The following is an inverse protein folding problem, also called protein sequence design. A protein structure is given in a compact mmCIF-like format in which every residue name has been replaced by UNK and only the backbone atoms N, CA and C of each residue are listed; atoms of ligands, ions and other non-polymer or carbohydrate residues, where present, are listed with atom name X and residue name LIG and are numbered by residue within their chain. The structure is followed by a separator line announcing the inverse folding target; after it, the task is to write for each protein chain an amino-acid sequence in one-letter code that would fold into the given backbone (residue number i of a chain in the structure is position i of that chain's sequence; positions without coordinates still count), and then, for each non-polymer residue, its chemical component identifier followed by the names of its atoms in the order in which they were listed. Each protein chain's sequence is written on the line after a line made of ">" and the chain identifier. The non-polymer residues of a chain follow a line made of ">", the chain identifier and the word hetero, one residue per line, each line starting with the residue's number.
data_IF_274491870588
#
_entry.id   IF_274491870588
#
_cell.length_a   1.000
_cell.length_b   1.000
_cell.length_c   1.000
_cell.angle_alpha   90.00
_cell.angle_beta   90.00
_cell.angle_gamma   90.00
#
_symmetry.space_group_name_H-M   'P 1'
#
loop_
_entity.id
_entity.type
_entity.pdbx_description
1 polymer ?
#
# COMPACT_ATOMS: atom_id res chain seq x y z
N UNK A 1 -52.88 -7.68 -16.38
CA UNK A 1 -53.16 -6.16 -15.01
C UNK A 1 -51.49 -6.08 -15.53
N UNK A 2 -50.98 -4.77 -15.90
CA UNK A 2 -51.64 -3.51 -15.69
C UNK A 2 -50.72 -3.24 -14.31
N UNK A 3 -49.65 -2.60 -14.39
CA UNK A 3 -49.39 -1.20 -13.68
C UNK A 3 -47.87 -0.45 -13.83
N UNK A 4 -47.67 0.26 -15.08
CA UNK A 4 -46.52 1.28 -15.05
C UNK A 4 -46.83 2.22 -15.37
N UNK A 5 -46.46 3.09 -14.47
CA UNK A 5 -46.24 4.81 -13.73
C UNK A 5 -44.98 5.08 -14.17
N UNK A 6 -45.28 6.29 -14.17
CA UNK A 6 -44.43 7.24 -15.01
C UNK A 6 -43.30 8.35 -13.85
N UNK A 7 -42.63 8.95 -14.55
CA UNK A 7 -41.96 9.89 -14.44
C UNK A 7 -40.41 9.61 -13.79
N UNK A 8 -39.46 10.24 -14.48
CA UNK A 8 -39.40 11.72 -15.13
C UNK A 8 -38.11 12.48 -14.59
N UNK A 9 -37.70 13.42 -15.40
CA UNK A 9 -36.88 14.86 -14.78
C UNK A 9 -35.51 14.51 -14.56
N UNK A 10 -34.42 15.38 -15.03
CA UNK A 10 -33.90 15.99 -15.98
C UNK A 10 -32.71 16.48 -15.86
N UNK A 11 -31.93 16.40 -17.08
CA UNK A 11 -30.07 17.64 -17.12
C UNK A 11 -30.56 18.93 -17.58
N UNK A 12 -29.77 19.63 -17.04
CA UNK A 12 -29.49 20.90 -17.72
C UNK A 12 -27.55 21.10 -17.75
N UNK A 13 -26.52 20.10 -18.21
CA UNK A 13 -26.12 21.74 -19.16
C UNK A 13 -24.99 22.55 -18.48
N UNK A 14 -23.62 22.11 -19.32
CA UNK A 14 -22.66 22.91 -19.52
C UNK A 14 -23.09 23.96 -20.17
N UNK A 15 -22.09 25.13 -19.69
CA UNK A 15 -21.78 26.14 -20.43
C UNK A 15 -20.32 26.68 -20.41
N UNK A 16 -19.70 26.48 -21.51
CA UNK A 16 -17.94 27.33 -21.93
C UNK A 16 -18.36 28.56 -22.18
N UNK A 17 -17.59 28.99 -22.15
CA UNK A 17 -16.82 29.87 -22.73
C UNK A 17 -15.58 31.01 -22.44
N UNK A 18 -13.96 31.00 -22.25
CA UNK A 18 -13.24 31.43 -23.38
C UNK A 18 -12.53 32.92 -22.68
N UNK A 19 -11.47 32.20 -22.55
CA UNK A 19 -9.82 32.98 -23.13
C UNK A 19 -9.55 34.46 -22.78
N UNK A 20 -8.62 34.33 -22.69
CA UNK A 20 -7.18 35.74 -23.23
C UNK A 20 -6.28 35.52 -22.38
N UNK A 21 -5.18 35.21 -22.16
CA UNK A 21 -3.86 35.38 -22.62
C UNK A 21 -3.32 36.86 -21.69
N UNK A 22 -2.52 36.32 -21.45
CA UNK A 22 -1.03 36.96 -21.51
C UNK A 22 -0.76 38.55 -21.34
N UNK A 23 0.10 39.04 -20.20
CA UNK A 23 1.06 39.88 -20.95
C UNK A 23 2.18 39.89 -19.64
N UNK A 24 4.02 39.54 -19.50
CA UNK A 24 4.57 40.55 -18.57
C UNK A 24 4.48 42.13 -18.33
N UNK A 25 5.17 42.33 -17.46
CA UNK A 25 5.93 44.02 -17.40
C UNK A 25 7.00 43.36 -16.20
N UNK A 26 8.57 43.86 -15.81
CA UNK A 26 8.75 44.24 -14.62
C UNK A 26 9.01 45.42 -14.60
N UNK A 27 8.73 45.74 -13.09
CA UNK A 27 9.73 47.12 -12.99
C UNK A 27 9.77 47.33 -11.23
N UNK A 28 10.94 47.59 -11.05
CA UNK A 28 11.05 48.93 -10.17
C UNK A 28 11.02 49.01 -8.86
N UNK A 29 11.54 48.45 -7.86
CA UNK A 29 11.86 49.15 -6.32
C UNK A 29 12.02 50.86 -6.59
N UNK A 30 11.08 51.30 -5.99
CA UNK A 30 11.52 52.41 -5.35
C UNK A 30 10.93 52.94 -3.75
N UNK A 31 12.14 53.01 -3.03
CA UNK A 31 12.23 53.45 -1.58
C UNK A 31 12.02 55.22 -1.87
N UNK A 32 11.06 56.05 -1.21
CA UNK A 32 11.19 56.78 -0.96
C UNK A 32 11.44 57.16 0.43
N UNK A 33 12.47 57.76 1.07
CA UNK A 33 12.96 58.86 2.18
C UNK A 33 13.07 60.10 1.93
N UNK A 34 12.43 60.48 2.13
CA UNK A 34 12.49 62.52 2.61
C UNK A 34 12.21 62.84 4.04
N UNK A 35 12.95 63.93 4.71
CA UNK A 35 13.10 63.98 6.45
C UNK A 35 12.77 65.35 6.60
N UNK A 36 12.82 65.76 7.85
CA UNK A 36 13.00 67.20 8.39
C UNK A 36 12.00 68.35 8.68
N UNK A 37 11.52 68.99 9.89
CA UNK A 37 11.59 70.22 9.90
C UNK A 37 11.97 70.69 11.58
N UNK A 38 13.27 70.98 11.85
CA UNK A 38 13.35 71.66 12.67
C UNK A 38 12.38 72.86 13.76
N UNK A 39 12.95 73.13 15.11
CA UNK A 39 12.88 74.41 16.02
C UNK A 39 13.26 75.07 16.57
N UNK A 40 12.70 76.28 16.48
CA UNK A 40 13.55 77.03 16.43
C UNK A 40 13.15 78.00 17.78
N UNK A 41 14.25 78.47 19.08
CA UNK A 41 14.27 79.00 19.88
C UNK A 41 16.07 80.08 19.83
N UNK A 42 15.40 81.31 20.50
CA UNK A 42 16.26 82.81 20.91
C UNK A 42 16.00 84.17 20.10
N UNK A 43 16.13 85.27 20.27
CA UNK A 43 17.36 85.45 21.29
C UNK A 43 16.85 86.79 22.14
N UNK A 44 17.45 87.13 23.44
CA UNK A 44 18.37 88.38 23.98
C UNK A 44 17.15 89.45 24.31
N UNK A 45 17.46 90.32 25.32
CA UNK A 45 17.89 91.61 26.18
C UNK A 45 17.69 92.33 26.60
N UNK A 46 17.99 93.37 27.72
CA UNK A 46 17.15 94.16 28.69
C UNK A 46 17.28 95.67 28.46
N UNK A 47 17.09 96.65 29.08
CA UNK A 47 17.81 96.90 30.29
C UNK A 47 17.33 97.91 31.74
N UNK A 48 17.70 97.99 32.66
CA UNK A 48 18.25 99.17 33.54
C UNK A 48 17.20 100.18 34.23
N UNK A 49 17.43 100.44 35.45
CA UNK A 49 18.28 101.11 36.14
C UNK A 49 17.32 101.79 37.67
N UNK A 50 17.93 102.45 38.58
CA UNK A 50 17.49 102.16 39.91
C UNK A 50 16.63 103.49 40.41
N UNK A 51 15.61 103.16 41.27
CA UNK A 51 15.60 104.81 42.36
C UNK A 51 15.74 104.49 44.04
N UNK A 52 16.88 105.57 43.94
CA UNK A 52 16.96 106.35 45.56
C UNK A 52 16.41 107.45 46.31
N UNK A 53 16.17 107.96 47.17
CA UNK A 53 15.75 107.63 48.03
C UNK A 53 14.44 108.59 48.49
N UNK A 54 13.93 108.18 49.53
CA UNK A 54 13.08 109.08 50.50
C UNK A 54 13.55 109.29 52.05
N UNK A 55 13.73 110.47 52.44
CA UNK A 55 13.21 111.55 53.83
C UNK A 55 12.33 112.08 53.72
N UNK A 56 12.10 112.64 54.70
CA UNK A 56 11.79 112.32 56.07
C UNK A 56 10.12 113.30 56.13
N UNK A 57 9.28 112.53 57.64
CA UNK A 57 8.09 113.33 57.49
C UNK A 57 7.95 113.34 59.63
N UNK A 58 7.89 114.70 59.55
CA UNK A 58 7.44 115.59 60.74
C UNK A 58 8.28 115.42 62.23
N UNK A 59 8.14 116.70 62.74
CA UNK A 59 7.15 117.92 62.58
C UNK A 59 7.49 119.53 63.15
N UNK A 60 5.86 120.26 62.67
CA UNK A 60 6.66 122.21 62.76
C UNK A 60 6.63 122.38 63.97
N UNK A 61 7.42 123.55 64.34
CA UNK A 61 7.10 124.80 65.28
C UNK A 61 6.76 125.95 64.12
N UNK A 62 5.66 126.21 64.26
CA UNK A 62 5.15 127.43 63.79
C UNK A 62 5.57 128.54 65.18
N UNK A 63 5.82 129.94 64.46
CA UNK A 63 6.26 131.04 65.21
C UNK A 63 5.61 131.70 63.95
N UNK A 64 4.98 132.59 64.73
CA UNK A 64 3.69 133.98 64.10
C UNK A 64 4.71 135.02 63.45
N UNK A 65 4.08 135.35 61.56
CA UNK A 65 4.45 136.50 61.44
C UNK A 65 4.51 136.60 60.36
N UNK A 66 4.03 136.39 59.04
CA UNK A 66 4.15 136.50 57.83
C UNK A 66 3.75 135.90 57.12
N UNK A 67 3.13 136.64 55.69
CA UNK A 67 2.18 136.14 54.27
C UNK A 67 2.16 134.66 54.02
N UNK A 68 1.16 134.24 53.53
CA UNK A 68 1.21 132.59 53.37
C UNK A 68 2.28 132.57 52.09
N UNK A 69 3.40 132.15 51.96
CA UNK A 69 4.17 131.67 50.81
C UNK A 69 3.76 129.93 50.26
N UNK A 70 3.44 129.93 48.86
CA UNK A 70 2.92 128.77 48.44
C UNK A 70 4.25 127.84 48.51
N UNK A 71 3.90 126.39 48.95
CA UNK A 71 4.66 125.67 48.29
C UNK A 71 4.19 124.84 47.07
N UNK A 72 4.85 124.37 46.13
CA UNK A 72 4.56 123.62 45.36
C UNK A 72 3.44 122.81 45.27
N UNK A 73 2.08 122.63 44.93
CA UNK A 73 1.63 121.12 45.20
C UNK A 73 2.10 120.16 44.34
N UNK A 74 2.01 118.78 44.98
CA UNK A 74 2.57 117.59 44.47
C UNK A 74 1.50 117.77 43.16
N UNK A 75 2.34 116.66 42.03
CA UNK A 75 1.74 116.79 40.66
C UNK A 75 0.48 116.43 40.37
N UNK A 76 -0.49 117.39 40.01
CA UNK A 76 -2.08 116.88 39.42
C UNK A 76 -2.70 117.71 40.28
N UNK A 77 -2.28 118.61 41.46
CA UNK A 77 -3.09 118.96 42.61
C UNK A 77 -2.58 120.65 42.18
N UNK A 78 -3.74 121.59 42.61
CA UNK A 78 -3.99 122.94 42.36
C UNK A 78 -3.84 124.15 43.74
N UNK A 79 -3.02 124.64 43.58
CA UNK A 79 -2.94 125.73 45.42
C UNK A 79 -3.84 126.07 45.14
N UNK A 80 -5.48 125.74 46.19
CA UNK A 80 -6.44 126.99 46.44
C UNK A 80 -5.51 128.27 46.97
N UNK A 81 -5.68 129.12 47.26
CA UNK A 81 -5.36 130.45 47.94
C UNK A 81 -5.94 130.67 49.00
N UNK A 82 -7.40 129.96 48.94
CA UNK A 82 -8.49 130.58 49.94
C UNK A 82 -8.25 129.88 51.43
N UNK A 83 -8.00 128.79 51.03
CA UNK A 83 -7.94 127.67 52.29
C UNK A 83 -6.57 127.40 52.25
N UNK A 84 -5.77 127.52 51.65
CA UNK A 84 -3.98 127.30 51.37
C UNK A 84 -3.94 125.61 51.24
N UNK A 85 -4.92 125.12 50.50
CA UNK A 85 -4.52 123.47 50.58
C UNK A 85 -4.27 123.16 48.73
N UNK A 86 -3.93 122.11 48.66
CA UNK A 86 -3.99 121.64 47.42
C UNK A 86 -5.12 120.67 46.83
N UNK A 87 -5.94 120.90 45.70
CA UNK A 87 -6.86 120.38 45.20
C UNK A 87 -6.80 119.86 44.13
N UNK A 88 -7.45 118.28 43.86
CA UNK A 88 -7.41 117.67 42.44
C UNK A 88 -8.19 118.74 41.45
N UNK A 89 -7.82 119.58 40.61
CA UNK A 89 -8.40 120.10 39.65
C UNK A 89 -9.73 119.35 38.80
N UNK A 90 -9.19 117.91 38.47
CA UNK A 90 -10.36 116.85 37.70
C UNK A 90 -11.75 116.97 38.15
N UNK A 91 -13.04 116.64 37.76
CA UNK A 91 -13.69 116.21 38.05
C UNK A 91 -13.73 114.69 37.11
N UNK A 92 -14.32 113.94 37.81
CA UNK A 92 -14.32 112.52 37.33
C UNK A 92 -15.97 112.18 36.77
N UNK A 93 -16.35 111.73 35.54
CA UNK A 93 -17.88 111.47 34.93
C UNK A 93 -18.12 109.99 35.80
N UNK A 94 -19.18 109.56 36.48
CA UNK A 94 -19.20 109.03 36.95
C UNK A 94 -19.66 107.58 35.89
N UNK A 95 -19.46 106.20 35.93
CA UNK A 95 -18.54 105.67 37.39
C UNK A 95 -17.51 105.42 38.01
N UNK A 96 -16.69 106.62 37.73
CA UNK A 96 -15.44 106.46 37.51
C UNK A 96 -15.28 107.31 39.07
N UNK A 97 -14.47 107.25 40.01
CA UNK A 97 -14.27 108.11 41.73
C UNK A 97 -12.25 108.50 41.33
N UNK A 98 -12.92 109.69 42.02
CA UNK A 98 -10.81 110.56 41.51
C UNK A 98 -10.47 110.12 43.00
N UNK A 99 -9.01 109.84 42.41
CA UNK A 99 -8.27 109.19 43.58
C UNK A 99 -7.84 110.36 44.28
N UNK A 100 -7.97 110.73 45.20
CA UNK A 100 -7.51 111.69 46.24
C UNK A 100 -5.85 111.94 46.09
N UNK A 101 -4.90 111.16 46.29
CA UNK A 101 -3.85 110.68 45.67
C UNK A 101 -2.88 110.55 44.63
N UNK A 102 -3.42 110.37 43.67
CA UNK A 102 -2.67 110.74 42.08
C UNK A 102 -4.13 111.83 41.49
N UNK A 103 -5.02 112.07 41.41
CA UNK A 103 -5.68 112.73 40.84
C UNK A 103 -6.29 112.00 39.53
N UNK A 104 -6.17 110.89 39.40
CA UNK A 104 -6.32 109.62 38.39
C UNK A 104 -7.77 109.13 38.92
N UNK A 105 -8.99 108.90 37.50
CA UNK A 105 -10.59 108.47 37.62
C UNK A 105 -9.98 107.09 37.55
N UNK A 106 -10.31 106.24 39.16
CA UNK A 106 -10.81 104.68 38.36
C UNK A 106 -11.46 104.38 38.79
N UNK A 107 -11.99 103.29 38.55
CA UNK A 107 -13.43 102.28 38.64
C UNK A 107 -13.17 101.94 40.56
N UNK A 108 -14.73 102.08 41.19
CA UNK A 108 -14.55 101.93 42.53
C UNK A 108 -13.91 100.52 42.62
N UNK A 109 -14.27 99.19 41.82
CA UNK A 109 -13.49 97.80 41.84
C UNK A 109 -12.49 97.64 41.08
N UNK A 110 -11.45 96.90 41.63
CA UNK A 110 -10.21 96.74 40.80
C UNK A 110 -9.88 95.45 40.03
N UNK A 111 -11.13 94.53 40.29
CA UNK A 111 -10.89 93.52 40.09
C UNK A 111 -12.39 92.61 40.08
N UNK A 112 -12.40 91.89 38.50
CA UNK A 112 -13.81 90.65 38.94
C UNK A 112 -13.43 89.70 38.99
N UNK A 113 -14.57 88.90 39.30
CA UNK A 113 -14.74 86.98 39.54
C UNK A 113 -13.94 86.56 38.62
N UNK A 114 -13.36 85.54 38.94
CA UNK A 114 -13.00 84.77 37.54
C UNK A 114 -13.48 84.57 36.47
N UNK A 115 -12.72 84.75 35.30
CA UNK A 115 -13.55 84.98 33.84
C UNK A 115 -14.00 86.14 33.36
N UNK A 116 -14.55 87.02 34.69
CA UNK A 116 -14.86 88.12 33.60
C UNK A 116 -13.49 89.24 33.55
N UNK A 117 -13.53 90.05 32.58
CA UNK A 117 -12.92 91.11 32.57
C UNK A 117 -13.07 92.62 32.41
N UNK A 118 -13.11 93.51 33.61
CA UNK A 118 -13.67 94.68 34.29
C UNK A 118 -13.59 95.58 32.94
N UNK A 119 -14.29 96.27 31.95
CA UNK A 119 -14.26 97.26 31.21
C UNK A 119 -14.32 98.57 31.86
N UNK A 120 -13.01 99.04 31.59
CA UNK A 120 -12.36 100.08 32.46
C UNK A 120 -13.04 101.54 31.65
N UNK A 121 -13.94 101.63 30.56
CA UNK A 121 -14.65 102.78 30.86
C UNK A 121 -16.04 102.39 30.91
N UNK A 122 -17.20 101.33 31.67
CA UNK A 122 -18.29 101.48 32.17
C UNK A 122 -18.16 101.14 33.44
N UNK A 123 -16.81 100.22 34.27
CA UNK A 123 -16.56 99.43 35.56
C UNK A 123 -17.59 98.19 35.06
N UNK A 124 -17.77 98.02 34.65
CA UNK A 124 -18.64 96.54 34.21
C UNK A 124 -17.51 95.69 34.36
N UNK A 125 -18.48 94.17 34.54
CA UNK A 125 -17.35 93.21 34.33
C UNK A 125 -17.96 91.90 33.16
N UNK A 126 -17.58 91.81 32.04
CA UNK A 126 -18.15 91.20 30.47
C UNK A 126 -17.24 90.32 30.30
N UNK A 127 -17.93 89.27 30.04
CA UNK A 127 -17.64 87.68 29.46
C UNK A 127 -17.37 87.28 27.91
N UNK A 128 -16.01 88.14 27.83
CA UNK A 128 -15.74 88.48 26.20
C UNK A 128 -14.40 87.46 25.83
N UNK A 129 -14.99 85.47 26.19
CA UNK A 129 -13.89 84.68 25.92
C UNK A 129 -14.43 83.90 24.64
N UNK A 130 -13.66 84.09 23.97
CA UNK A 130 -13.91 82.93 22.22
C UNK A 130 -13.79 82.04 22.62
N UNK A 131 -14.57 80.64 22.71
CA UNK A 131 -13.76 79.48 22.90
C UNK A 131 -13.87 78.68 21.32
N UNK A 132 -12.94 77.54 21.17
CA UNK A 132 -12.41 76.92 19.97
C UNK A 132 -13.72 75.58 19.92
N UNK A 133 -14.14 75.65 18.81
CA UNK A 133 -15.20 74.58 18.46
C UNK A 133 -14.18 72.87 19.13
N UNK A 134 -15.26 72.29 19.27
CA UNK A 134 -16.44 72.09 19.26
C UNK A 134 -16.91 72.41 21.04
N UNK A 135 -16.30 73.32 21.91
CA UNK A 135 -16.59 74.22 23.13
C UNK A 135 -17.39 75.25 22.87
N UNK A 136 -18.11 75.19 23.96
CA UNK A 136 -19.07 76.35 23.69
C UNK A 136 -19.13 77.32 25.06
N UNK A 137 -19.21 78.53 24.43
CA UNK A 137 -18.83 79.21 25.94
C UNK A 137 -20.30 79.17 27.05
N UNK A 138 -20.16 79.36 28.02
CA UNK A 138 -21.05 78.65 29.24
C UNK A 138 -21.61 80.45 29.90
N UNK A 139 -22.36 80.78 29.59
CA UNK A 139 -22.46 82.16 30.11
C UNK A 139 -23.02 82.88 31.63
N UNK A 140 -23.11 81.32 32.28
CA UNK A 140 -23.39 81.86 33.35
C UNK A 140 -21.99 81.73 34.87
N UNK A 141 -20.97 80.91 33.86
CA UNK A 141 -19.14 80.46 34.70
C UNK A 141 -18.67 81.22 33.49
N UNK A 142 -18.75 81.44 32.22
CA UNK A 142 -17.41 82.49 31.40
C UNK A 142 -16.37 81.19 31.58
N UNK A 143 -16.52 80.40 31.04
CA UNK A 143 -15.85 78.75 31.18
C UNK A 143 -16.46 78.13 29.41
N UNK A 144 -15.51 77.54 28.92
CA UNK A 144 -15.56 76.66 27.74
C UNK A 144 -15.82 75.28 28.15
N UNK A 145 -16.85 74.98 27.80
CA UNK A 145 -17.14 73.47 27.79
C UNK A 145 -17.77 72.67 26.91
N UNK A 146 -18.05 71.71 27.04
CA UNK A 146 -18.81 70.81 26.39
C UNK A 146 -20.11 71.03 26.19
N UNK A 147 -20.92 71.27 25.27
CA UNK A 147 -22.52 70.98 25.07
C UNK A 147 -22.74 69.88 25.52
N UNK A 148 -23.90 69.66 26.15
CA UNK A 148 -24.67 68.98 27.57
C UNK A 148 -25.46 67.61 25.96
N UNK A 149 -24.01 66.36 26.30
CA UNK A 149 -24.78 65.85 25.42
C UNK A 149 -25.29 64.44 25.54
N UNK A 150 -26.40 63.60 25.48
CA UNK A 150 -26.40 62.00 25.97
C UNK A 150 -25.94 61.02 24.88
N UNK A 151 -24.71 60.91 25.90
CA UNK A 151 -24.54 59.56 24.98
C UNK A 151 -25.45 58.30 25.09
N UNK A 152 -25.45 56.92 23.84
CA UNK A 152 -26.10 55.79 24.36
C UNK A 152 -25.50 55.25 25.35
N UNK A 153 -26.33 53.97 25.54
CA UNK A 153 -25.97 53.32 26.44
C UNK A 153 -24.20 52.03 26.11
N UNK A 154 -23.42 52.72 27.53
CA UNK A 154 -22.51 51.77 26.83
C UNK A 154 -20.86 52.66 26.31
N UNK A 155 -21.63 53.76 25.89
CA UNK A 155 -20.53 55.43 25.79
C UNK A 155 -20.20 56.36 26.93
N UNK A 156 -19.04 56.52 27.18
CA UNK A 156 -19.19 58.21 27.99
C UNK A 156 -18.79 59.02 27.31
N UNK A 157 -19.22 60.09 27.58
CA UNK A 157 -18.78 61.68 27.11
C UNK A 157 -17.39 61.93 27.83
N UNK A 158 -16.27 61.93 26.55
CA UNK A 158 -15.27 62.50 26.52
C UNK A 158 -15.57 64.02 26.46
N UNK A 159 -14.98 64.68 27.87
CA UNK A 159 -14.74 66.08 27.94
C UNK A 159 -14.05 66.83 27.32
N UNK A 160 -12.70 66.05 26.71
CA UNK A 160 -11.76 66.60 25.85
C UNK A 160 -12.14 66.84 24.61
N UNK A 161 -12.96 65.68 24.22
CA UNK A 161 -12.92 65.58 22.57
C UNK A 161 -14.71 65.88 22.39
N UNK A 162 -15.64 66.01 23.34
CA UNK A 162 -16.81 66.46 22.93
C UNK A 162 -17.57 65.04 22.12
N UNK A 163 -16.75 63.75 22.49
CA UNK A 163 -16.96 62.65 21.68
C UNK A 163 -17.71 61.61 22.63
N UNK A 164 -18.47 60.80 21.79
CA UNK A 164 -19.23 59.73 23.14
C UNK A 164 -17.95 58.69 22.63
N UNK A 165 -16.95 57.70 23.74
CA UNK A 165 -16.20 56.90 23.81
C UNK A 165 -16.77 56.01 24.15
N UNK A 166 -16.79 54.67 23.66
CA UNK A 166 -16.77 53.42 24.18
C UNK A 166 -16.26 53.06 25.64
N UNK A 167 -16.98 52.68 26.68
CA UNK A 167 -16.57 52.41 27.76
C UNK A 167 -16.02 50.68 27.96
N UNK A 168 -16.16 49.68 27.13
CA UNK A 168 -16.44 48.26 27.44
C UNK A 168 -15.29 48.10 26.96
N UNK A 169 -14.39 46.99 27.30
CA UNK A 169 -13.23 46.04 27.48
C UNK A 169 -14.06 44.81 26.63
N UNK A 170 -12.98 44.12 25.58
CA UNK A 170 -13.60 43.15 25.27
C UNK A 170 -12.32 41.45 26.20
N UNK A 171 -12.85 40.63 26.29
CA UNK A 171 -11.90 39.67 26.81
C UNK A 171 -11.43 39.41 25.07
N UNK A 172 -9.87 39.18 25.17
CA UNK A 172 -9.26 38.31 24.33
C UNK A 172 -10.14 36.72 24.14
N UNK A 173 -10.10 36.29 22.86
CA UNK A 173 -9.43 36.78 21.93
C UNK A 173 -10.24 38.34 21.09
N UNK A 174 -11.71 38.51 21.71
CA UNK A 174 -12.40 39.26 20.85
C UNK A 174 -11.82 40.66 20.71
N UNK A 175 -12.31 41.35 19.40
CA UNK A 175 -11.89 42.94 19.59
C UNK A 175 -13.04 44.15 19.13
N UNK A 176 -12.81 44.93 20.15
CA UNK A 176 -13.87 46.08 19.66
C UNK A 176 -14.46 46.67 19.31
N UNK A 177 -15.92 46.69 18.48
CA UNK A 177 -16.07 47.67 17.41
C UNK A 177 -16.39 48.46 18.09
N UNK A 178 -15.51 49.70 17.63
CA UNK A 178 -15.93 51.30 17.72
C UNK A 178 -17.02 51.84 17.59
N UNK A 179 -17.77 51.59 16.78
CA UNK A 179 -18.83 51.46 15.98
C UNK A 179 -20.29 50.95 16.70
N UNK A 180 -20.33 49.91 16.95
CA UNK A 180 -21.32 49.42 18.15
C UNK A 180 -20.71 49.39 19.35
N UNK A 181 -20.15 49.37 20.06
CA UNK A 181 -19.55 49.44 20.98
C UNK A 181 -20.08 47.68 21.43
N UNK A 182 -19.45 46.45 20.70
CA UNK A 182 -19.76 45.41 20.59
C UNK A 182 -18.63 44.83 20.73
N UNK A 183 -18.14 43.61 21.77
CA UNK A 183 -17.47 42.77 21.04
C UNK A 183 -17.13 41.80 19.63
N UNK A 184 -16.54 41.36 19.02
CA UNK A 184 -16.39 40.59 18.11
C UNK A 184 -15.34 40.16 17.71
N UNK A 185 -15.09 39.09 16.89
CA UNK A 185 -14.28 38.30 16.32
C UNK A 185 -13.13 39.01 15.24
N UNK A 186 -11.99 39.39 15.10
CA UNK A 186 -11.13 39.48 14.39
C UNK A 186 -11.61 39.31 13.08
N UNK A 187 -11.52 39.93 12.19
CA UNK A 187 -11.64 38.73 10.51
C UNK A 187 -10.95 37.92 10.33
N UNK A 188 -11.45 36.41 10.70
CA UNK A 188 -10.85 35.37 10.59
C UNK A 188 -11.64 34.77 9.69
N UNK A 189 -11.05 34.57 8.59
CA UNK A 189 -11.81 33.12 7.18
C UNK A 189 -11.09 32.36 7.35
N UNK A 190 -11.89 31.35 7.55
CA UNK A 190 -12.00 29.94 8.04
C UNK A 190 -11.81 29.13 6.63
N UNK A 191 -11.07 28.60 5.87
CA UNK A 191 -11.14 27.48 4.86
C UNK A 191 -12.22 26.50 5.09
N UNK A 192 -13.13 26.36 4.04
CA UNK A 192 -14.00 25.27 3.40
C UNK A 192 -13.41 23.93 3.95
N UNK A 193 -14.11 22.96 5.09
CA UNK A 193 -15.39 22.94 5.86
C UNK A 193 -15.46 23.58 6.98
N UNK A 194 -14.73 23.90 7.51
CA UNK A 194 -14.29 24.42 9.00
C UNK A 194 -15.04 25.84 9.30
N UNK A 195 -16.02 26.18 10.19
CA UNK A 195 -16.38 26.97 10.60
C UNK A 195 -16.16 28.03 12.07
N UNK A 196 -16.07 29.32 11.74
CA UNK A 196 -15.76 30.36 12.72
C UNK A 196 -16.63 29.64 14.03
N UNK A 197 -15.95 29.62 15.33
CA UNK A 197 -16.66 29.65 16.64
C UNK A 197 -16.60 30.88 16.97
N UNK A 198 -17.75 31.37 17.31
CA UNK A 198 -17.93 32.68 17.93
C UNK A 198 -17.46 32.81 19.44
N UNK A 199 -17.14 32.38 20.00
CA UNK A 199 -17.03 32.19 21.48
C UNK A 199 -15.16 31.91 21.79
N UNK A 200 -14.43 30.87 20.70
CA UNK A 200 -13.14 31.51 20.36
C UNK A 200 -12.22 31.99 19.86
N UNK A 201 -13.51 32.87 18.87
CA UNK A 201 -12.72 33.09 17.94
C UNK A 201 -11.75 32.25 16.36
N UNK A 202 -11.61 30.96 16.94
CA UNK A 202 -10.84 29.37 16.17
C UNK A 202 -12.11 28.55 15.05
N UNK A 203 -11.05 28.87 14.54
CA UNK A 203 -11.68 27.54 13.07
C UNK A 203 -11.67 26.27 13.83
N UNK A 204 -12.79 25.64 14.08
CA UNK A 204 -13.38 24.16 13.74
C UNK A 204 -14.18 23.62 13.15
N UNK A 205 -14.32 22.40 13.35
CA UNK A 205 -15.11 21.73 12.44
C UNK A 205 -16.42 21.88 13.00
N UNK A 206 -17.25 21.70 11.84
CA UNK A 206 -19.12 21.86 12.48
C UNK A 206 -19.19 20.27 13.32
N UNK A 207 -20.20 20.41 14.04
CA UNK A 207 -20.65 19.19 15.02
C UNK A 207 -20.42 17.79 14.03
N UNK A 208 -19.38 17.23 13.98
CA UNK A 208 -19.02 16.14 13.31
C UNK A 208 -19.05 15.02 14.42
N UNK A 209 -20.35 13.98 14.19
CA UNK A 209 -19.94 13.02 15.17
C UNK A 209 -19.32 11.86 14.52
N UNK A 210 -18.28 11.26 14.40
CA UNK A 210 -17.97 10.03 14.12
C UNK A 210 -17.58 8.99 14.73
N UNK A 211 -18.31 7.67 13.72
CA UNK A 211 -19.15 6.56 14.89
C UNK A 211 -17.40 6.21 15.52
N UNK A 212 -17.44 6.26 16.32
CA UNK A 212 -16.54 5.39 17.42
C UNK A 212 -16.43 3.90 17.23
N UNK A 213 -15.86 2.76 17.91
CA UNK A 213 -14.16 2.71 17.61
C UNK A 213 -13.37 3.25 16.27
N UNK A 214 -14.33 2.91 14.85
CA UNK A 214 -13.69 2.74 13.58
C UNK A 214 -12.89 3.70 12.97
N UNK A 215 -13.53 5.58 13.05
CA UNK A 215 -13.23 6.29 12.41
C UNK A 215 -12.71 7.51 13.28
N UNK A 216 -11.53 8.40 12.62
CA UNK A 216 -11.40 9.18 13.87
C UNK A 216 -11.55 10.61 12.90
N UNK A 217 -11.72 12.14 13.51
CA UNK A 217 -12.31 13.41 12.48
C UNK A 217 -10.86 13.72 12.56
N UNK A 218 -10.74 13.92 10.74
CA UNK A 218 -9.55 14.72 10.71
C UNK A 218 -10.07 16.42 10.32
N UNK A 219 -9.02 16.88 11.82
CA UNK A 219 -9.05 18.02 11.86
C UNK A 219 -9.20 18.85 10.78
N UNK A 220 -8.16 18.41 9.74
CA UNK A 220 -8.26 19.58 8.49
C UNK A 220 -9.30 19.51 7.42
N UNK A 221 -9.56 18.18 7.27
CA UNK A 221 -10.68 17.95 5.91
C UNK A 221 -12.12 17.99 6.70
N UNK A 222 -12.31 18.09 8.21
CA UNK A 222 -13.70 17.51 8.78
C UNK A 222 -14.32 16.41 7.89
N UNK A 223 -13.44 15.54 7.61
CA UNK A 223 -14.28 14.52 7.24
C UNK A 223 -13.73 13.28 8.84
N UNK A 224 -14.64 11.89 8.20
CA UNK A 224 -14.32 10.47 9.35
C UNK A 224 -13.32 9.67 8.59
N UNK A 225 -12.05 9.93 8.81
CA UNK A 225 -11.35 8.53 8.05
C UNK A 225 -11.12 7.86 8.88
N UNK A 226 -10.68 6.34 8.29
CA UNK A 226 -9.86 4.86 9.04
C UNK A 226 -8.60 5.50 9.26
N UNK A 227 -8.20 5.20 10.49
CA UNK A 227 -7.20 5.34 11.50
C UNK A 227 -5.86 4.16 10.39
N UNK A 228 -4.86 4.56 10.22
CA UNK A 228 -3.83 4.18 9.47
C UNK A 228 -3.45 2.65 9.51
N UNK A 229 -4.26 2.28 8.66
CA UNK A 229 -4.43 0.36 8.85
C UNK A 229 -3.32 -0.20 7.92
N UNK A 230 -2.30 -1.24 8.10
CA UNK A 230 -1.91 -1.67 7.07
C UNK A 230 -2.41 -3.13 7.03
N UNK A 231 -3.05 -2.96 5.81
CA UNK A 231 -3.67 -4.62 5.28
C UNK A 231 -2.75 -5.49 5.17
N UNK A 232 -2.71 -6.87 5.27
CA UNK A 232 -2.20 -7.63 5.09
C UNK A 232 -2.21 -7.86 3.34
N UNK A 233 -1.33 -8.27 2.36
CA UNK A 233 -1.68 -8.79 1.14
C UNK A 233 -2.64 -9.18 0.76
N UNK A 234 -3.58 -8.69 -0.62
CA UNK A 234 -4.90 -9.62 -0.77
C UNK A 234 -6.06 -8.36 0.08
N UNK A 235 -5.65 -7.68 0.74
CA UNK A 235 -7.48 -7.37 1.87
C UNK A 235 -7.28 -6.25 1.71
N UNK A 236 -8.21 -5.57 1.50
CA UNK A 236 -8.44 -3.72 1.07
C UNK A 236 -9.21 -3.52 2.73
N UNK A 237 -8.97 -2.45 2.84
CA UNK A 237 -10.22 -1.57 3.88
C UNK A 237 -11.14 -1.49 3.35
N UNK A 238 -12.01 -1.99 4.80
CA UNK A 238 -13.48 -1.71 4.26
C UNK A 238 -13.80 -0.41 4.81
N UNK A 239 -14.38 0.46 3.65
CA UNK A 239 -14.30 2.20 4.86
C UNK A 239 -15.66 2.20 5.38
N UNK A 240 -16.56 1.56 5.38
CA UNK A 240 -17.60 1.80 6.46
C UNK A 240 -17.35 1.06 7.65
N UNK A 241 -16.11 -0.38 7.57
CA UNK A 241 -16.20 -0.47 8.71
C UNK A 241 -14.63 -0.63 9.54
N UNK A 242 -14.07 -0.03 8.75
CA UNK A 242 -12.35 0.28 8.67
C UNK A 242 -11.30 -1.15 9.63
N UNK A 243 -12.14 -2.03 9.09
CA UNK A 243 -11.40 -2.99 8.82
C UNK A 243 -11.36 -4.52 7.42
N UNK A 244 -10.15 -5.04 7.36
CA UNK A 244 -9.53 -5.29 6.41
C UNK A 244 -10.18 -6.24 5.90
N UNK A 245 -10.63 -6.46 5.01
CA UNK A 245 -11.72 -7.33 4.47
C UNK A 245 -11.09 -8.22 2.55
N UNK A 246 -11.38 -9.30 2.23
CA UNK A 246 -11.17 -9.84 0.76
C UNK A 246 -12.30 -9.14 0.07
N UNK A 247 -11.68 -8.37 -1.24
CA UNK A 247 -12.18 -7.54 -2.40
C UNK A 247 -12.81 -8.81 -2.83
N UNK A 248 -14.88 -8.54 -2.74
CA UNK A 248 -15.64 -9.35 -3.88
C UNK A 248 -15.35 -11.20 -3.81
N UNK A 249 -14.28 -11.82 -2.91
CA UNK A 249 -14.52 -12.98 -3.10
C UNK A 249 -15.76 -14.04 -2.88
N UNK A 250 -16.17 -14.36 -3.50
CA UNK A 250 -17.73 -15.34 -3.76
C UNK A 250 -17.13 -16.60 -4.15
N UNK A 251 -17.04 -17.59 -2.95
CA UNK A 251 -16.68 -18.56 -2.50
C UNK A 251 -18.39 -19.65 -3.26
N UNK A 252 -18.33 -20.57 -3.60
CA UNK A 252 -19.18 -21.30 -4.39
C UNK A 252 -19.26 -22.42 -2.96
N UNK A 253 -20.74 -21.81 -2.31
CA UNK A 253 -21.04 -22.63 -1.35
C UNK A 253 -21.80 -24.10 -1.43
N UNK A 254 -21.62 -25.45 -0.95
CA UNK A 254 -21.48 -25.21 0.65
C UNK A 254 -20.11 -25.81 0.27
N UNK A 255 -19.25 -25.86 -0.59
CA UNK A 255 -18.17 -27.09 -1.17
C UNK A 255 -16.81 -26.28 -0.49
N UNK A 256 -16.66 -24.60 -0.63
CA UNK A 256 -15.53 -24.25 -0.76
C UNK A 256 -15.73 -22.86 0.48
N UNK A 257 -14.81 -22.95 1.36
CA UNK A 257 -14.87 -21.64 2.75
C UNK A 257 -13.46 -20.43 1.93
N UNK A 258 -13.81 -19.51 2.21
CA UNK A 258 -12.94 -18.07 2.11
C UNK A 258 -12.20 -18.37 3.44
N UNK A 259 -10.93 -18.69 2.79
CA UNK A 259 -9.73 -18.39 3.70
C UNK A 259 -9.55 -16.57 3.96
N UNK A 260 -9.92 -15.92 4.79
CA UNK A 260 -9.84 -14.90 5.42
C UNK A 260 -8.65 -14.16 5.84
N UNK A 261 -7.31 -14.88 5.72
CA UNK A 261 -5.97 -14.24 5.82
C UNK A 261 -5.31 -14.84 4.34
N UNK A 262 -5.58 -15.34 3.31
CA UNK A 262 -5.19 -15.91 1.72
C UNK A 262 -6.07 -15.09 1.07
N UNK A 263 -7.36 -14.77 1.33
CA UNK A 263 -8.80 -14.40 0.09
C UNK A 263 -8.75 -15.43 -0.58
N UNK A 264 -8.53 -16.76 -0.33
CA UNK A 264 -8.74 -17.42 -1.62
C UNK A 264 -9.49 -18.95 -0.99
N UNK A 265 -10.46 -18.95 -2.15
CA UNK A 265 -11.34 -20.59 -1.67
C UNK A 265 -11.29 -21.85 -1.44
N UNK A 266 -10.69 -21.85 -0.27
CA UNK A 266 -10.22 -23.90 0.67
C UNK A 266 -11.28 -24.65 0.29
N UNK A 267 -10.99 -26.04 0.27
CA UNK A 267 -11.97 -27.16 0.39
C UNK A 267 -12.12 -27.13 2.49
N UNK A 268 -12.88 -27.24 2.85
CA UNK A 268 -12.75 -27.56 4.44
C UNK A 268 -12.17 -29.40 4.29
N UNK A 269 -11.59 -29.38 5.25
CA UNK A 269 -10.37 -30.30 5.62
C UNK A 269 -11.29 -31.66 6.05
N UNK A 270 -11.49 -32.36 4.50
CA UNK A 270 -11.95 -33.43 4.89
C UNK A 270 -11.40 -34.73 4.90
N UNK A 271 -11.52 -35.70 5.76
CA UNK A 271 -10.94 -37.21 6.16
C UNK A 271 -11.41 -37.87 5.12
N UNK A 272 -10.77 -38.44 4.04
CA UNK A 272 -11.00 -39.38 3.21
C UNK A 272 -10.51 -40.48 3.87
N UNK A 273 -11.04 -41.39 3.31
CA UNK A 273 -10.58 -43.21 3.86
C UNK A 273 -9.51 -43.41 2.55
N UNK A 274 -8.39 -43.75 2.98
CA UNK A 274 -7.64 -44.16 2.04
C UNK A 274 -7.92 -45.55 1.33
N UNK A 275 -7.59 -45.64 0.24
CA UNK A 275 -7.14 -44.76 -0.76
C UNK A 275 -7.41 -43.46 -1.25
N UNK A 276 -8.35 -42.93 -1.09
CA UNK A 276 -9.47 -42.01 -1.50
C UNK A 276 -8.56 -40.29 -1.26
N UNK A 277 -8.53 -39.48 -2.07
CA UNK A 277 -7.56 -38.51 -1.89
C UNK A 277 -9.34 -37.10 -2.11
N UNK A 278 -9.35 -36.09 -1.37
CA UNK A 278 -9.95 -34.76 -1.44
C UNK A 278 -9.41 -33.98 -2.92
N UNK A 279 -10.40 -33.99 -3.52
CA UNK A 279 -9.96 -33.43 -4.99
C UNK A 279 -10.68 -31.38 -4.46
N UNK A 280 -9.42 -30.88 -4.83
CA UNK A 280 -9.24 -29.54 -4.81
C UNK A 280 -10.19 -28.94 -5.09
N UNK A 281 -10.88 -29.31 -6.06
CA UNK A 281 -11.93 -28.22 -7.16
C UNK A 281 -13.55 -28.79 -7.07
N UNK A 282 -14.02 -30.60 -7.36
CA UNK A 282 -15.15 -31.23 -6.32
C UNK A 282 -15.29 -30.56 -4.56
N UNK A 283 -14.28 -30.99 -4.09
CA UNK A 283 -14.16 -30.97 -2.34
C UNK A 283 -14.78 -32.34 -1.84
N UNK A 284 -14.91 -33.54 -3.14
CA UNK A 284 -15.34 -34.38 -2.78
C UNK A 284 -13.76 -35.50 -3.05
N UNK A 285 -14.18 -36.66 -2.58
CA UNK A 285 -13.11 -37.75 -2.16
C UNK A 285 -12.92 -38.54 -3.68
N UNK A 286 -12.11 -38.44 -4.36
CA UNK A 286 -12.11 -39.37 -5.31
C UNK A 286 -10.90 -40.12 -5.45
N UNK A 287 -10.82 -41.14 -6.44
CA UNK A 287 -9.87 -42.29 -6.93
C UNK A 287 -8.48 -40.75 -7.89
N UNK A 288 -7.15 -41.25 -6.84
CA UNK A 288 -6.39 -40.56 -7.77
C UNK A 288 -6.37 -41.00 -9.23
N UNK A 289 -6.10 -42.29 -9.49
CA UNK A 289 -6.30 -42.90 -10.70
C UNK A 289 -6.99 -42.80 -11.71
N UNK A 290 -7.09 -42.84 -12.97
CA UNK A 290 -8.14 -42.95 -13.78
C UNK A 290 -7.28 -44.07 -14.59
N UNK A 291 -8.32 -45.29 -14.96
CA UNK A 291 -8.10 -46.39 -15.70
C UNK A 291 -8.22 -45.91 -16.81
N UNK A 292 -7.57 -46.47 -18.03
CA UNK A 292 -7.54 -46.38 -19.54
C UNK A 292 -8.36 -47.59 -19.81
N UNK A 293 -8.94 -47.41 -20.69
CA UNK A 293 -10.28 -48.29 -21.56
C UNK A 293 -9.61 -49.80 -22.33
N UNK A 294 -9.98 -50.97 -21.87
CA UNK A 294 -11.06 -51.16 -21.10
C UNK A 294 -11.16 -51.15 -20.05
N UNK A 295 -10.05 -50.96 -18.95
CA UNK A 295 -9.67 -51.40 -17.08
C UNK A 295 -10.87 -50.42 -16.38
N UNK A 296 -12.00 -50.85 -15.37
CA UNK A 296 -12.71 -50.27 -14.92
C UNK A 296 -12.12 -50.17 -13.22
N UNK A 297 -12.28 -48.52 -13.00
CA UNK A 297 -11.65 -48.46 -11.97
C UNK A 297 -12.97 -49.32 -10.86
N UNK A 298 -11.99 -49.61 -9.76
CA UNK A 298 -12.73 -50.13 -8.39
C UNK A 298 -12.96 -49.06 -7.26
N UNK A 299 -13.95 -48.33 -7.06
CA UNK A 299 -14.17 -47.53 -6.06
C UNK A 299 -13.41 -47.52 -4.87
N UNK A 300 -13.53 -48.62 -4.06
CA UNK A 300 -13.29 -48.98 -2.64
C UNK A 300 -11.81 -49.57 -2.83
N UNK A 301 -11.48 -49.85 -3.76
CA UNK A 301 -9.59 -49.88 -3.60
C UNK A 301 -8.96 -49.08 -4.64
N UNK A 302 -9.46 -48.49 -5.29
CA UNK A 302 -8.50 -46.95 -6.22
C UNK A 302 -8.32 -48.21 -7.11
N UNK A 303 -8.19 -49.46 -7.13
CA UNK A 303 -7.38 -50.06 -8.35
C UNK A 303 -7.93 -50.18 -9.60
N UNK A 304 -7.75 -50.38 -10.82
CA UNK A 304 -7.95 -50.45 -11.81
C UNK A 304 -7.78 -52.11 -12.44
N UNK A 305 -9.20 -52.79 -12.28
CA UNK A 305 -9.35 -54.03 -12.77
C UNK A 305 -9.92 -54.24 -13.98
N UNK A 306 -9.86 -55.12 -14.50
CA UNK A 306 -10.56 -55.86 -15.60
C UNK A 306 -11.67 -56.22 -15.45
N UNK A 307 -13.13 -56.01 -16.01
CA UNK A 307 -14.60 -56.24 -16.14
C UNK A 307 -14.27 -57.76 -15.59
N UNK A 308 -15.67 -58.49 -15.19
CA UNK A 308 -15.52 -59.52 -14.90
C UNK A 308 -15.82 -60.41 -16.69
N UNK A 309 -14.77 -60.95 -16.66
CA UNK A 309 -14.61 -61.81 -18.08
C UNK A 309 -14.23 -62.69 -18.03
N UNK A 310 -14.87 -63.74 -18.69
CA UNK A 310 -14.65 -65.39 -18.35
C UNK A 310 -14.63 -65.57 -19.68
N UNK A 311 -12.69 -66.49 -19.40
CA UNK A 311 -12.24 -67.07 -20.93
C UNK A 311 -12.66 -68.65 -20.63
N UNK A 312 -12.64 -68.83 -22.05
CA UNK A 312 -12.60 -70.40 -21.99
C UNK A 312 -11.48 -71.22 -21.73
N UNK A 313 -10.77 -71.91 -21.10
CA UNK A 313 -9.73 -73.08 -20.86
C UNK A 313 -9.11 -73.04 -22.05
N UNK A 314 -7.99 -72.97 -22.13
CA UNK A 314 -6.73 -72.69 -21.69
C UNK A 314 -6.09 -71.56 -21.30
N UNK A 315 -7.35 -70.36 -21.85
CA UNK A 315 -7.05 -68.64 -21.72
C UNK A 315 -7.02 -68.22 -20.52
N UNK A 316 -6.03 -67.31 -20.21
CA UNK A 316 -6.63 -66.37 -19.27
C UNK A 316 -6.34 -65.15 -19.54
N UNK A 317 -7.29 -64.55 -18.38
CA UNK A 317 -7.42 -62.76 -18.58
C UNK A 317 -5.79 -62.21 -18.52
N UNK A 318 -5.23 -61.59 -19.47
CA UNK A 318 -4.29 -60.34 -19.30
C UNK A 318 -4.73 -59.09 -18.24
N UNK A 319 -3.60 -58.83 -17.50
CA UNK A 319 -4.34 -57.58 -16.65
C UNK A 319 -4.12 -56.45 -17.13
N UNK A 320 -3.13 -57.00 -18.03
CA UNK A 320 -3.02 -54.97 -18.99
C UNK A 320 -3.97 -54.49 -20.23
N UNK A 321 -4.59 -56.06 -21.09
CA UNK A 321 -4.84 -55.93 -21.98
C UNK A 321 -6.36 -56.29 -22.11
N UNK A 322 -7.25 -56.90 -20.54
CA UNK A 322 -8.09 -57.54 -20.43
C UNK A 322 -9.05 -58.18 -21.67
N UNK A 323 -8.07 -58.92 -22.19
CA UNK A 323 -7.87 -59.88 -23.07
C UNK A 323 -7.81 -61.49 -22.79
N UNK A 324 -8.52 -62.52 -22.99
CA UNK A 324 -8.30 -63.51 -22.74
C UNK A 324 -7.18 -64.26 -24.04
N UNK A 325 -6.00 -64.33 -23.38
CA UNK A 325 -4.54 -64.59 -23.59
C UNK A 325 -4.09 -65.97 -23.38
N UNK A 326 -3.33 -66.61 -23.86
CA UNK A 326 -2.59 -67.80 -23.26
C UNK A 326 -1.40 -67.53 -22.40
N UNK A 327 -1.78 -67.90 -21.52
CA UNK A 327 -0.32 -68.12 -20.63
C UNK A 327 0.93 -68.76 -20.88
N UNK A 328 1.88 -67.64 -21.25
CA UNK A 328 3.31 -67.94 -22.49
C UNK A 328 3.75 -69.04 -21.71
N UNK A 329 3.92 -70.24 -22.48
CA UNK A 329 4.42 -71.05 -22.33
C UNK A 329 5.57 -71.40 -22.97
N UNK A 330 6.81 -71.78 -22.33
CA UNK A 330 8.08 -71.84 -22.83
C UNK A 330 8.31 -73.18 -23.58
N UNK A 331 7.90 -73.39 -25.13
CA UNK A 331 7.93 -74.38 -25.71
C UNK A 331 9.48 -75.28 -25.39
N UNK A 332 9.64 -76.55 -25.95
CA UNK A 332 10.99 -76.86 -25.84
C UNK A 332 11.40 -77.05 -27.31
N UNK A 333 12.67 -77.16 -27.54
CA UNK A 333 13.62 -77.18 -28.89
C UNK A 333 12.77 -77.64 -30.03
N UNK A 334 12.50 -77.62 -31.03
CA UNK A 334 12.20 -77.68 -32.16
C UNK A 334 10.19 -77.48 -32.03
N UNK A 335 10.15 -77.14 -30.80
CA UNK A 335 7.78 -76.50 -31.21
C UNK A 335 7.80 -74.88 -30.93
N UNK A 336 6.55 -75.07 -31.90
CA UNK A 336 6.70 -73.53 -31.94
C UNK A 336 5.07 -73.43 -30.86
N UNK A 337 4.78 -72.26 -30.36
CA UNK A 337 3.37 -71.83 -29.32
C UNK A 337 2.41 -71.41 -30.58
N UNK A 338 1.82 -72.51 -30.36
CA UNK A 338 0.32 -71.53 -30.95
C UNK A 338 -0.79 -71.10 -30.64
N UNK A 339 -1.09 -70.14 -30.70
CA UNK A 339 -1.44 -69.07 -29.78
C UNK A 339 -3.24 -69.07 -30.04
N UNK A 340 -3.77 -70.13 -30.74
CA UNK A 340 -5.08 -70.27 -30.84
C UNK A 340 -5.31 -71.41 -30.30
N UNK A 341 -4.49 -72.50 -30.52
CA UNK A 341 -4.82 -73.79 -29.38
C UNK A 341 -3.83 -73.58 -27.65
N UNK A 342 -3.13 -72.56 -27.33
CA UNK A 342 -2.52 -72.55 -26.45
C UNK A 342 -1.76 -73.77 -26.44
N UNK A 343 -0.80 -74.50 -27.15
CA UNK A 343 -0.27 -75.69 -27.21
C UNK A 343 0.70 -75.82 -27.92
N UNK A 344 2.16 -76.05 -27.62
CA UNK A 344 3.52 -76.00 -28.59
C UNK A 344 3.14 -77.10 -29.79
N UNK A 345 3.12 -77.40 -30.48
CA UNK A 345 2.96 -77.76 -32.08
C UNK A 345 4.15 -77.84 -32.78
N UNK A 346 4.96 -79.05 -33.22
CA UNK A 346 5.52 -78.96 -34.07
C UNK A 346 5.97 -77.85 -35.63
N UNK A 347 7.42 -77.02 -34.90
CA UNK A 347 7.80 -76.62 -35.87
C UNK A 347 8.12 -76.68 -37.65
N UNK A 348 6.84 -76.91 -38.45
CA UNK A 348 6.74 -77.68 -39.46
C UNK A 348 7.55 -78.53 -40.33
N UNK A 349 7.83 -79.70 -40.03
CA UNK A 349 8.56 -81.05 -41.03
C UNK A 349 7.47 -81.58 -41.31
N UNK A 350 6.62 -81.97 -42.31
CA UNK A 350 5.52 -82.85 -42.26
C UNK A 350 6.67 -84.16 -43.19
N UNK A 351 7.24 -83.30 -44.09
CA UNK A 351 8.05 -84.18 -44.97
C UNK A 351 9.49 -84.19 -44.47
N UNK A 352 9.79 -85.46 -44.17
CA UNK A 352 11.15 -86.38 -43.88
C UNK A 352 11.84 -86.48 -44.97
N UNK A 353 13.06 -85.95 -45.52
CA UNK A 353 13.86 -86.87 -47.05
C UNK A 353 14.23 -88.34 -46.38
N UNK A 354 13.81 -89.07 -47.33
CA UNK A 354 13.77 -90.46 -48.02
C UNK A 354 14.74 -91.16 -46.91
N UNK A 355 14.10 -92.47 -46.25
CA UNK A 355 14.11 -93.29 -44.90
C UNK A 355 14.24 -92.99 -43.73
N UNK A 356 13.93 -91.35 -42.85
CA UNK A 356 13.54 -91.02 -42.15
C UNK A 356 11.81 -91.11 -42.10
N UNK A 357 11.40 -91.09 -40.94
CA UNK A 357 10.02 -91.30 -40.21
C UNK A 357 9.93 -89.72 -39.38
N UNK A 358 9.03 -89.02 -39.37
CA UNK A 358 9.23 -87.76 -38.42
C UNK A 358 8.77 -88.40 -37.02
N UNK A 359 9.40 -88.07 -36.04
CA UNK A 359 8.87 -88.32 -34.82
C UNK A 359 8.48 -86.97 -33.57
N UNK A 360 6.88 -87.46 -33.57
CA UNK A 360 6.17 -86.21 -32.80
C UNK A 360 6.45 -85.91 -31.73
N UNK A 361 7.07 -86.41 -31.24
CA UNK A 361 7.76 -86.18 -29.69
C UNK A 361 8.86 -85.41 -29.38
N UNK A 362 9.75 -85.86 -30.59
CA UNK A 362 11.01 -84.79 -30.79
C UNK A 362 10.81 -83.86 -31.58
N UNK A 363 9.73 -83.55 -32.47
CA UNK A 363 9.64 -82.39 -33.85
C UNK A 363 10.89 -82.92 -34.38
N UNK A 364 11.65 -84.31 -34.90
CA UNK A 364 12.75 -84.32 -35.68
C UNK A 364 12.33 -85.63 -36.65
N UNK A 365 13.11 -85.53 -37.83
CA UNK A 365 13.13 -86.58 -38.84
C UNK A 365 14.33 -87.30 -38.61
N UNK A 366 13.53 -88.57 -37.87
CA UNK A 366 14.53 -89.95 -36.98
C UNK A 366 14.77 -91.08 -37.85
N UNK A 367 15.83 -91.88 -38.20
CA UNK A 367 16.15 -92.69 -38.97
C UNK A 367 15.15 -94.13 -38.67
N UNK A 368 14.07 -94.81 -39.80
CA UNK A 368 14.23 -96.38 -39.50
C UNK A 368 15.22 -97.14 -38.88
N UNK A 369 14.61 -97.67 -37.97
CA UNK A 369 15.59 -98.98 -37.01
C UNK A 369 16.01 -99.73 -38.31
N UNK A 370 17.35 -100.00 -38.56
CA UNK A 370 18.30 -101.05 -39.42
C UNK A 370 19.06 -100.99 -38.67
N UNK A 371 18.82 -102.99 -38.56
CA UNK A 371 20.36 -103.57 -38.02
C UNK A 371 21.27 -103.49 -39.42
N UNK A 372 22.42 -103.36 -38.97
CA UNK A 372 23.46 -102.95 -39.72
C UNK A 372 24.10 -104.60 -39.78
N UNK A 373 24.88 -104.80 -40.83
CA UNK A 373 25.37 -106.64 -40.87
C UNK A 373 26.59 -105.94 -39.62
N UNK A 374 27.27 -107.20 -39.46
CA UNK A 374 28.79 -107.74 -39.09
C UNK A 374 29.59 -106.72 -39.53
N UNK A 375 30.23 -106.02 -39.63
CA UNK A 375 31.47 -104.95 -39.95
C UNK A 375 30.95 -103.14 -40.57
N UNK A 376 29.66 -103.53 -40.78
CA UNK A 376 28.71 -101.83 -40.94
C UNK A 376 28.54 -101.56 -40.17
N UNK A 377 29.09 -99.75 -39.79
CA UNK A 377 28.78 -99.17 -38.53
C UNK A 377 27.40 -98.08 -39.29
N UNK A 378 26.31 -97.88 -38.40
CA UNK A 378 25.14 -97.33 -38.92
C UNK A 378 25.41 -95.61 -39.26
N UNK A 379 25.06 -95.07 -40.13
CA UNK A 379 25.56 -93.49 -40.30
C UNK A 379 24.02 -92.72 -39.56
N UNK A 380 23.73 -92.27 -38.71
CA UNK A 380 22.44 -91.68 -38.48
C UNK A 380 22.27 -90.27 -39.00
N UNK A 381 23.17 -89.94 -39.96
CA UNK A 381 23.16 -88.67 -40.86
C UNK A 381 22.37 -88.99 -42.24
N UNK A 382 23.14 -90.00 -42.51
CA UNK A 382 22.19 -90.66 -43.60
C UNK A 382 21.49 -91.99 -43.68
N UNK A 383 20.93 -92.42 -42.69
CA UNK A 383 20.58 -93.62 -41.93
C UNK A 383 20.70 -94.67 -42.98
N UNK A 384 22.02 -94.78 -43.28
CA UNK A 384 22.50 -96.45 -43.81
C UNK A 384 23.81 -96.86 -43.33
N UNK A 385 23.75 -98.27 -43.06
CA UNK A 385 25.16 -98.78 -42.98
C UNK A 385 26.22 -98.78 -43.97
N UNK A 386 27.58 -97.83 -43.13
CA UNK A 386 28.91 -97.88 -43.67
C UNK A 386 29.66 -98.56 -43.04
N UNK A 387 30.68 -99.38 -44.16
CA UNK A 387 31.23 -99.83 -43.97
C UNK A 387 32.57 -99.89 -42.82
N UNK A 388 32.80 -100.39 -41.86
CA UNK A 388 33.72 -99.79 -40.93
C UNK A 388 35.37 -100.66 -41.79
N UNK A 389 36.16 -99.16 -42.19
CA UNK A 389 37.63 -99.71 -42.87
C UNK A 389 38.10 -100.73 -41.55
N UNK A 390 38.86 -101.83 -41.42
CA UNK A 390 39.67 -102.11 -40.63
C UNK A 390 40.83 -102.81 -40.93
N UNK A 391 42.22 -102.81 -40.33
CA UNK A 391 43.40 -103.35 -40.83
C UNK A 391 43.05 -104.58 -40.65
N UNK A 392 42.79 -105.24 -41.84
CA UNK A 392 43.24 -107.05 -41.38
C UNK A 392 44.44 -107.30 -41.70
N UNK A 393 44.36 -108.77 -40.20
CA UNK A 393 45.42 -109.08 -40.38
C UNK A 393 46.34 -109.84 -41.02
N UNK A 394 47.69 -110.57 -41.25
CA UNK A 394 48.79 -110.71 -42.03
C UNK A 394 48.41 -111.79 -42.87
N UNK A 395 47.60 -111.63 -44.38
CA UNK A 395 47.45 -112.97 -44.93
C UNK A 395 45.87 -112.74 -45.48
N UNK A 396 45.14 -111.89 -44.72
CA UNK A 396 43.77 -111.43 -45.03
C UNK A 396 43.97 -109.86 -45.99
N UNK A 397 42.66 -109.71 -46.57
CA UNK A 397 42.65 -108.97 -47.63
C UNK A 397 41.35 -108.48 -46.97
N UNK A 398 41.12 -106.69 -47.39
CA UNK A 398 39.39 -106.18 -46.61
C UNK A 398 38.65 -106.27 -48.24
N UNK A 399 37.73 -106.94 -47.70
CA UNK A 399 36.76 -107.09 -48.79
C UNK A 399 35.61 -105.85 -48.69
N UNK A 400 35.51 -104.86 -49.66
CA UNK A 400 34.84 -103.63 -49.33
C UNK A 400 33.45 -103.80 -49.56
N UNK A 401 32.78 -105.37 -50.09
CA UNK A 401 31.33 -105.78 -50.11
C UNK A 401 30.90 -106.51 -48.85
N UNK A 402 31.45 -107.31 -48.46
CA UNK A 402 31.32 -108.32 -46.96
C UNK A 402 31.62 -107.09 -46.08
N UNK A 403 32.09 -106.42 -46.23
CA UNK A 403 32.96 -105.48 -45.19
C UNK A 403 33.85 -106.27 -43.92
N UNK A 404 34.68 -107.15 -43.98
CA UNK A 404 35.46 -108.20 -43.49
C UNK A 404 36.72 -108.19 -44.24
N UNK A 405 37.26 -109.31 -43.43
CA UNK A 405 39.34 -109.50 -44.12
C UNK A 405 39.04 -110.75 -44.60
N UNK A 406 39.24 -111.32 -45.64
CA UNK A 406 39.03 -112.71 -46.32
C UNK A 406 40.63 -113.39 -46.74
N UNK A 407 40.36 -114.22 -46.84
CA UNK A 407 41.86 -114.90 -47.58
C UNK A 407 42.06 -114.45 -48.22
N UNK A 408 43.57 -114.08 -49.28
CA UNK A 408 43.41 -114.07 -50.42
C UNK A 408 43.31 -115.45 -51.28
N UNK A 409 42.55 -115.47 -52.01
CA UNK A 409 42.02 -116.90 -52.62
C UNK A 409 43.39 -117.68 -53.52
N UNK A 410 44.53 -117.18 -52.99
CA UNK A 410 45.83 -118.29 -54.08
C UNK A 410 46.90 -118.28 -53.66
N UNK A 411 46.47 -118.98 -52.41
CA UNK A 411 47.57 -120.34 -51.78
C UNK A 411 47.20 -121.68 -51.89
N UNK A 412 47.85 -121.95 -52.75
CA UNK A 412 48.08 -124.03 -53.15
C UNK A 412 49.43 -124.07 -52.14
N UNK A 413 48.77 -124.87 -51.15
CA UNK A 413 49.66 -125.78 -50.05
C UNK A 413 50.58 -127.09 -50.51
N UNK A 414 51.56 -127.31 -50.54
CA UNK A 414 52.57 -128.18 -50.45
C UNK A 414 51.88 -129.61 -49.80
N UNK A 415 51.39 -130.67 -50.34
CA UNK A 415 51.77 -131.17 -49.96
C UNK A 415 52.67 -131.96 -48.60
N UNK A 416 52.36 -132.66 -47.38
CA UNK A 416 51.06 -133.23 -46.49
C UNK A 416 50.36 -131.85 -45.94
N UNK A 417 50.71 -130.59 -46.03
CA UNK A 417 50.09 -129.35 -45.83
C UNK A 417 48.69 -129.08 -46.68
N UNK A 418 47.53 -128.31 -45.59
CA UNK A 418 46.15 -128.15 -46.24
C UNK A 418 46.38 -126.84 -45.90
N UNK A 419 45.29 -126.23 -46.62
CA UNK A 419 44.74 -124.51 -46.47
C UNK A 419 43.96 -124.27 -45.38
N UNK A 420 44.17 -123.72 -44.45
CA UNK A 420 43.66 -122.84 -43.25
C UNK A 420 42.31 -121.75 -43.77
N UNK A 421 41.41 -121.59 -43.95
CA UNK A 421 40.62 -120.82 -43.91
C UNK A 421 40.41 -119.80 -42.77
N UNK A 422 40.58 -120.14 -41.56
CA UNK A 422 40.73 -119.86 -40.20
C UNK A 422 42.06 -118.61 -40.07
N UNK A 423 43.16 -119.30 -40.62
CA UNK A 423 44.07 -118.62 -40.70
C UNK A 423 45.02 -117.80 -41.93
N UNK A 424 44.31 -118.71 -42.98
CA UNK A 424 44.89 -117.98 -44.10
C UNK A 424 46.50 -118.85 -44.14
N UNK A 425 46.28 -119.34 -43.55
CA UNK A 425 48.02 -120.53 -44.30
C UNK A 425 47.86 -121.86 -44.35
N UNK A 426 49.08 -122.33 -44.52
CA UNK A 426 49.25 -123.84 -44.76
C UNK A 426 49.86 -124.25 -43.61
N UNK A 427 48.46 -125.40 -42.86
CA UNK A 427 49.10 -125.80 -41.75
C UNK A 427 49.67 -127.57 -42.16
N UNK A 428 50.24 -127.94 -41.63
CA UNK A 428 50.47 -129.60 -41.73
C UNK A 428 49.21 -130.75 -41.33
N UNK A 429 48.65 -131.74 -42.06
CA UNK A 429 48.30 -132.61 -41.83
C UNK A 429 48.50 -133.80 -40.37
N UNK A 430 48.34 -133.23 -39.41
CA UNK A 430 48.87 -134.24 -38.58
C UNK A 430 48.69 -136.32 -38.39
N UNK A 431 47.33 -136.04 -38.73
CA UNK A 431 46.85 -137.34 -38.77
C UNK A 431 47.44 -138.45 -39.91
N UNK A 432 48.54 -137.72 -41.01
CA UNK A 432 49.28 -138.42 -41.86
C UNK A 432 51.02 -139.14 -40.98
N UNK A 433 51.01 -138.37 -40.19
CA UNK A 433 52.11 -138.64 -39.08
C UNK A 433 52.02 -140.27 -38.39
N UNK A 434 51.06 -140.40 -38.08
CA UNK A 434 50.51 -141.22 -37.08
C UNK A 434 50.38 -142.65 -37.76
N UNK A 435 50.00 -143.50 -39.22
CA UNK A 435 50.23 -144.35 -39.85
C UNK A 435 51.18 -144.44 -40.10
N UNK A 436 52.47 -144.14 -39.87
CA UNK A 436 53.97 -144.97 -40.56
C UNK A 436 54.27 -145.46 -38.95
N UNK A 437 53.91 -145.95 -37.52
CA UNK A 437 54.34 -146.31 -36.72
C UNK A 437 53.95 -147.94 -36.37
N UNK A 438 53.24 -148.75 -37.18
CA UNK A 438 52.70 -150.02 -37.54
C UNK A 438 52.70 -150.82 -38.10
N UNK A 439 54.07 -151.05 -38.80
CA UNK A 439 54.54 -152.11 -39.66
C UNK A 439 55.90 -152.63 -39.27
N UNK A 440 55.63 -153.72 -38.67
CA UNK A 440 57.10 -155.02 -38.59
C UNK A 440 57.70 -155.56 -39.61
N UNK A 441 59.22 -155.91 -39.21
CA UNK A 441 60.24 -155.36 -40.36
C UNK A 441 60.33 -156.99 -40.65
N UNK A 442 60.57 -157.03 -42.05
CA UNK A 442 61.37 -158.07 -42.74
C UNK A 442 62.76 -157.48 -43.16
#
# INVERSE_FOLDING_TARGET
>A
MINVIYDGVSLPQSMTTSLQTSSRINLGQLNLYFPFLDNPRFPDFPPQLPELPNFPDLPPDCDCGGGCQPRPCPFGQLFNIINCRCECGRLCLPPRRLNSGSCDCECPRTSCPDGYILNQLTCECDCNRLCLPPFRLDENTCTCGCPPKLCPVGYRHNERTCQCDCVRSCSRPHILNSDSCSCQCPDVRCPPPMILNEVTCGCECPDVSCRPPTTQLNQDTCICECPAIECPPLMIINEDTCQCDCEDVSCRPPTTQLNRLTCMCECPALKCPPPMIQNEFSCQCECPVRCLPPMILNEDTCQCDCPDILCLPPKEVNPGSCRCECVQQICKPNYIFNEETCKCECKQVKDCKSRKYFNEETCTCDCYPVECLPGFNFNPRTCMCKCRRQACPKGFVFDKKCCGCQCRRYLMCEPPSYFSKTTCQCELDVDFLEFRRSLPAE
#
